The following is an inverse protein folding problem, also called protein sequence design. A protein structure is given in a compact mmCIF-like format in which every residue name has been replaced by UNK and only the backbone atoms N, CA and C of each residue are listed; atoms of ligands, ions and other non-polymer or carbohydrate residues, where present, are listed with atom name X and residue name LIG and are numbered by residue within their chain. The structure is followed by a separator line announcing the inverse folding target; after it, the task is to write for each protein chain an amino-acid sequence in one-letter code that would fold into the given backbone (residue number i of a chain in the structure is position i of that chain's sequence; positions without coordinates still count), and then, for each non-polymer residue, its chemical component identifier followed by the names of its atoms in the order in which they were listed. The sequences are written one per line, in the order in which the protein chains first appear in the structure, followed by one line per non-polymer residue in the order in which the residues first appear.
data_IF_459161008128
#
_entry.id   IF_459161008128
#
_cell.length_a   1.000
_cell.length_b   1.000
_cell.length_c   1.000
_cell.angle_alpha   90.00
_cell.angle_beta   90.00
_cell.angle_gamma   90.00
#
_symmetry.space_group_name_H-M   'P 1'
#
loop_
_entity.id
_entity.type
_entity.pdbx_description
1 polymer ?
#
# COMPACT_ATOMS: atom_id res chain seq x y z
N UNK A 1 -7.69 -6.31 -3.32
CA UNK A 1 -7.07 -7.22 -1.53
C UNK A 1 -6.87 -5.96 -1.24
N UNK A 2 -7.59 -6.48 0.32
CA UNK A 2 -7.99 -5.17 1.46
C UNK A 2 -6.74 -5.43 2.62
N UNK A 3 -6.26 -4.34 2.96
CA UNK A 3 -5.34 -4.22 4.19
C UNK A 3 -6.48 -4.13 5.18
N UNK A 4 -5.61 -4.30 6.39
CA UNK A 4 -6.65 -4.13 7.78
C UNK A 4 -5.90 -3.12 8.53
N UNK A 5 -6.21 -2.50 9.15
CA UNK A 5 -6.15 -1.42 10.17
C UNK A 5 -4.48 -1.71 10.45
N UNK A 6 -4.12 -2.69 11.25
CA UNK A 6 -3.06 -2.72 11.64
C UNK A 6 -2.11 -3.00 10.24
N UNK A 7 -2.28 -3.28 9.52
CA UNK A 7 -1.45 -3.71 8.11
C UNK A 7 -1.49 -1.90 7.38
N UNK A 8 -2.59 -1.40 7.55
CA UNK A 8 -2.14 0.20 7.17
C UNK A 8 -1.40 1.04 8.00
N UNK A 9 -1.84 0.44 9.03
CA UNK A 9 -0.76 1.60 10.08
C UNK A 9 0.39 1.64 9.89
N UNK A 10 0.91 0.45 9.45
CA UNK A 10 2.23 -0.25 9.25
C UNK A 10 3.03 0.97 8.24
N UNK A 11 2.15 0.76 6.93
CA UNK A 11 2.59 1.19 5.77
C UNK A 11 2.14 2.82 5.83
N UNK A 12 1.23 3.24 6.45
CA UNK A 12 0.48 4.99 6.22
C UNK A 12 1.78 5.78 6.40
N UNK A 13 2.79 5.68 7.19
CA UNK A 13 4.07 6.60 7.50
C UNK A 13 4.78 6.70 6.35
N UNK A 14 4.76 5.47 6.03
CA UNK A 14 5.98 4.94 4.57
C UNK A 14 5.54 5.72 3.68
N UNK A 15 3.89 5.54 2.85
CA UNK A 15 3.98 6.33 2.13
C UNK A 15 2.94 7.93 1.90
N UNK A 16 3.11 8.46 3.21
CA UNK A 16 2.65 9.38 3.51
C UNK A 16 3.70 10.66 3.19
N UNK A 17 3.63 11.48 2.17
CA UNK A 17 4.28 12.36 1.77
C UNK A 17 4.88 13.10 3.28
N UNK A 18 6.66 13.36 3.35
CA UNK A 18 7.27 14.73 4.47
C UNK A 18 6.51 16.05 3.92
N UNK A 19 6.23 16.67 4.61
CA UNK A 19 6.12 18.31 5.11
C UNK A 19 5.12 17.88 5.01
N UNK A 20 3.56 17.14 4.83
CA UNK A 20 2.35 18.03 4.63
C UNK A 20 1.22 18.26 6.08
N UNK A 21 1.82 18.16 7.03
CA UNK A 21 1.42 18.40 8.61
C UNK A 21 1.04 19.85 8.68
N UNK A 22 1.82 20.75 7.20
CA UNK A 22 1.15 22.24 7.31
C UNK A 22 -0.57 22.47 7.83
N UNK A 23 -1.29 21.37 7.41
CA UNK A 23 -2.57 21.76 7.40
C UNK A 23 -3.43 22.55 6.47
N UNK A 24 -2.44 22.93 5.40
CA UNK A 24 -3.00 23.83 4.39
C UNK A 24 -3.93 22.96 3.63
N UNK A 25 -4.79 23.27 2.62
CA UNK A 25 -5.53 23.15 2.09
C UNK A 25 -6.94 22.23 1.91
N UNK A 26 -6.85 21.27 1.12
CA UNK A 26 -7.56 19.96 0.83
C UNK A 26 -6.68 19.08 1.82
N UNK A 27 -7.10 18.06 2.18
CA UNK A 27 -6.11 17.22 2.56
C UNK A 27 -5.70 16.28 1.33
N UNK A 28 -4.87 15.33 1.68
CA UNK A 28 -4.20 14.61 0.41
C UNK A 28 -5.15 13.36 0.19
N UNK A 29 -5.14 13.10 -1.01
CA UNK A 29 -5.62 11.87 -1.51
C UNK A 29 -5.23 10.61 -0.67
N UNK A 30 -6.50 10.03 -0.15
CA UNK A 30 -6.86 8.79 0.30
C UNK A 30 -5.66 7.72 -0.17
N UNK A 31 -4.69 7.28 0.41
CA UNK A 31 -3.58 6.49 -0.42
C UNK A 31 -3.85 4.54 0.07
N UNK A 32 -4.35 4.61 0.51
CA UNK A 32 -5.18 3.01 1.15
C UNK A 32 -5.52 2.72 0.18
N UNK A 33 -6.67 2.81 -0.43
CA UNK A 33 -7.06 1.98 -1.52
C UNK A 33 -5.98 2.06 -3.03
N UNK A 34 -5.25 2.89 -3.28
CA UNK A 34 -4.23 2.86 -3.95
C UNK A 34 -3.11 2.11 -4.01
N UNK A 35 -2.93 1.87 -2.77
CA UNK A 35 -1.99 0.35 -2.27
C UNK A 35 -2.43 -0.48 -2.08
N UNK A 36 -4.20 -0.81 -1.76
CA UNK A 36 -4.45 -1.89 -1.78
C UNK A 36 -4.97 -2.28 -3.47
N UNK A 37 -5.14 -1.19 -4.10
CA UNK A 37 -5.58 -1.52 -5.88
C UNK A 37 -3.97 -2.18 -6.55
N UNK A 38 -2.62 -1.21 -6.16
CA UNK A 38 -1.55 -2.02 -6.26
C UNK A 38 -1.26 -3.48 -5.94
N UNK A 39 -1.10 -3.78 -4.92
CA UNK A 39 -1.07 -5.16 -4.58
C UNK A 39 -2.31 -6.20 -4.71
N UNK A 40 -2.99 -6.20 -5.22
CA UNK A 40 -3.87 -6.59 -6.07
C UNK A 40 -3.55 -6.90 -7.56
N UNK A 41 -3.13 -6.16 -7.95
CA UNK A 41 -2.25 -6.40 -9.72
C UNK A 41 -1.44 -7.13 -9.38
N UNK A 42 -0.54 -6.87 -8.23
CA UNK A 42 0.89 -7.54 -8.33
C UNK A 42 0.51 -8.98 -7.58
N UNK A 43 -0.46 -9.42 -6.71
CA UNK A 43 -0.88 -10.64 -6.48
C UNK A 43 -1.77 -11.58 -7.55
N UNK A 44 -2.28 -10.98 -8.58
CA UNK A 44 -3.04 -11.75 -9.35
C UNK A 44 -2.24 -11.41 -10.60
N UNK A 45 -1.39 -10.77 -10.95
CA UNK A 45 -0.61 -10.26 -12.30
C UNK A 45 -1.79 -10.10 -13.32
N UNK A 46 -2.66 -9.51 -12.40
CA UNK A 46 -3.93 -8.78 -13.82
C UNK A 46 -3.28 -7.70 -14.67
N UNK A 47 -3.87 -6.81 -15.67
CA UNK A 47 -2.84 -6.13 -16.43
C UNK A 47 -3.76 -4.90 -15.33
N UNK A 48 -2.76 -3.85 -15.33
CA UNK A 48 -3.64 -2.51 -14.73
C UNK A 48 -5.31 -2.05 -15.37
N UNK A 49 -5.37 -2.31 -16.88
CA UNK A 49 -6.42 -2.06 -16.83
C UNK A 49 -7.92 -2.68 -16.71
N UNK A 50 -7.31 -3.72 -16.12
CA UNK A 50 -8.44 -5.18 -15.60
C UNK A 50 -8.63 -4.52 -14.04
N UNK A 51 -8.16 -3.63 -13.23
CA UNK A 51 -8.46 -3.64 -12.05
C UNK A 51 -9.76 -3.41 -11.71
N UNK A 52 -10.29 -3.81 -10.86
CA UNK A 52 -11.93 -3.56 -10.57
C UNK A 52 -12.15 -2.46 -9.97
N UNK A 53 -13.47 -1.82 -10.10
CA UNK A 53 -13.74 -0.27 -10.10
C UNK A 53 -13.94 0.08 -9.09
N UNK A 54 -14.16 -0.94 -7.89
CA UNK A 54 -13.61 -0.64 -6.10
C UNK A 54 -12.71 -0.09 -6.23
N UNK A 55 -11.44 -0.04 -6.66
CA UNK A 55 -10.29 0.45 -6.28
C UNK A 55 -9.98 1.95 -7.36
N UNK A 56 -9.10 2.68 -6.91
CA UNK A 56 -8.78 3.93 -7.69
C UNK A 56 -8.85 3.86 -9.17
N UNK A 57 -9.08 4.60 -10.28
CA UNK A 57 -8.73 4.65 -11.34
C UNK A 57 -7.10 3.87 -11.65
N UNK A 58 -7.02 3.07 -12.58
CA UNK A 58 -5.83 1.98 -12.80
C UNK A 58 -4.57 3.11 -13.29
N UNK A 59 -5.11 4.50 -14.18
CA UNK A 59 -4.21 5.30 -14.03
C UNK A 59 -3.31 6.02 -13.17
N UNK A 60 -4.24 5.91 -12.19
CA UNK A 60 -3.76 6.37 -10.68
C UNK A 60 -3.24 5.43 -10.11
N UNK A 61 -2.89 4.77 -9.72
CA UNK A 61 -2.27 3.86 -9.12
C UNK A 61 -1.20 3.62 -9.73
N UNK A 62 -1.45 3.11 -10.79
CA UNK A 62 -0.18 3.33 -11.91
C UNK A 62 1.02 4.30 -11.58
N UNK A 63 0.21 5.41 -11.40
CA UNK A 63 1.57 6.32 -11.34
C UNK A 63 2.10 6.55 -9.95
N UNK A 64 1.27 6.16 -8.94
CA UNK A 64 2.00 5.93 -7.70
C UNK A 64 2.80 4.82 -7.49
N UNK A 65 2.51 3.61 -8.34
CA UNK A 65 3.48 2.99 -8.45
C UNK A 65 4.72 2.73 -8.93
N UNK A 66 4.73 3.81 -9.94
CA UNK A 66 5.56 4.18 -10.81
C UNK A 66 6.55 4.84 -9.97
N UNK A 67 6.37 5.82 -8.92
CA UNK A 67 7.14 6.76 -8.43
C UNK A 67 7.43 6.60 -7.42
N UNK A 68 6.59 5.52 -6.77
CA UNK A 68 6.94 4.59 -5.40
C UNK A 68 8.62 3.67 -5.87
N UNK A 69 7.79 2.60 -6.85
CA UNK A 69 9.12 2.19 -7.35
C UNK A 69 11.11 3.24 -7.77
N UNK A 70 10.15 3.97 -8.15
CA UNK A 70 11.51 4.46 -8.50
C UNK A 70 12.51 5.40 -7.38
N UNK A 71 11.61 5.80 -6.29
CA UNK A 71 12.01 6.80 -5.29
C UNK A 71 12.21 6.04 -3.94
N UNK A 72 12.04 4.14 -4.00
CA UNK A 72 12.35 3.86 -2.92
C UNK A 72 11.20 3.17 -1.77
N UNK A 73 10.06 3.99 -1.91
CA UNK A 73 8.80 3.76 -1.35
C UNK A 73 8.49 2.48 -1.23
N UNK A 74 8.03 2.02 -2.69
CA UNK A 74 7.67 0.58 -2.63
C UNK A 74 7.89 -0.46 -2.25
N UNK A 75 9.55 -0.24 -2.10
CA UNK A 75 10.86 -1.50 -1.17
C UNK A 75 10.62 -1.06 0.38
N UNK A 76 10.08 -0.17 0.63
CA UNK A 76 10.01 -0.07 1.91
C UNK A 76 7.98 -0.84 2.26
N UNK A 77 7.32 -0.36 1.50
CA UNK A 77 6.07 -1.02 1.55
C UNK A 77 6.16 -2.42 2.05
N UNK A 78 6.81 -2.96 0.92
CA UNK A 78 6.79 -4.60 0.59
C UNK A 78 7.71 -4.88 1.63
N UNK A 79 8.96 -4.58 2.68
CA UNK A 79 9.10 -4.94 3.38
C UNK A 79 9.01 -5.32 4.83
N UNK A 80 8.03 -4.19 4.64
CA UNK A 80 6.99 -4.02 6.11
C UNK A 80 6.25 -5.03 6.47
N UNK A 81 5.53 -5.14 4.99
CA UNK A 81 4.08 -6.12 4.68
C UNK A 81 5.33 -7.43 5.21
N UNK A 82 6.04 -7.50 4.74
CA UNK A 82 6.98 -9.30 4.37
C UNK A 82 7.37 -9.30 5.98
N UNK A 83 7.79 -8.54 7.07
CA UNK A 83 8.33 -8.38 8.26
C UNK A 83 6.70 -8.61 9.46
N UNK A 84 5.83 -7.67 8.83
CA UNK A 84 4.21 -8.53 9.26
C UNK A 84 3.97 -10.02 8.95
N UNK A 85 3.68 -10.44 7.93
CA UNK A 85 3.35 -11.27 8.02
C UNK A 85 4.15 -12.57 8.40
N UNK A 86 5.63 -12.73 8.80
CA UNK A 86 6.51 -13.40 9.27
C UNK A 86 6.25 -13.25 10.46
N UNK A 87 6.30 -11.97 10.84
CA UNK A 87 5.62 -12.32 12.83
C UNK A 87 4.54 -12.46 12.95
N UNK A 88 3.50 -12.77 11.74
CA UNK A 88 1.97 -13.51 12.39
C UNK A 88 2.25 -14.55 12.24
N UNK A 89 2.58 -15.08 11.34
CA UNK A 89 3.56 -16.64 11.19
C UNK A 89 4.09 -17.57 11.84
N UNK A 90 5.22 -16.45 12.48
CA UNK A 90 5.85 -16.80 14.73
C UNK A 90 4.94 -17.37 15.31
N UNK A 91 4.01 -15.76 15.65
CA UNK A 91 3.21 -16.34 16.53
C UNK A 91 2.16 -17.16 16.44
N UNK A 92 1.57 -17.33 15.51
CA UNK A 92 0.69 -18.55 15.17
C UNK A 92 1.39 -19.52 15.30
N UNK A 93 2.97 -20.07 14.89
CA UNK A 93 2.96 -20.86 15.43
C UNK A 93 3.65 -21.34 16.70
N UNK A 94 3.38 -20.41 17.44
CA UNK A 94 4.45 -20.25 18.67
C UNK A 94 3.23 -20.52 19.31
N UNK A 95 1.94 -20.46 19.11
CA UNK A 95 0.49 -20.60 19.51
C UNK A 95 0.28 -22.05 19.83
N UNK A 96 1.02 -23.03 19.47
CA UNK A 96 1.14 -24.66 19.49
C UNK A 96 1.58 -25.03 20.81
#
# INVERSE_FOLDING_TARGET
MRLTNAQWSLLAPIVTPPGREDGRGRPPQDLRPIVEGILWILRTGARWRDMPKEYPPHQTCWRWFDRWSKDGTWQRVRGALLRYLASVALDQQSAK
#
